data_IF_023139275470
#
_entry.id   IF_023139275470
#
_cell.length_a   1.000
_cell.length_b   1.000
_cell.length_c   1.000
_cell.angle_alpha   90.00
_cell.angle_beta   90.00
_cell.angle_gamma   90.00
#
_symmetry.space_group_name_H-M   'P 1'
#
loop_
_entity.id
_entity.type
_entity.pdbx_description
1 polymer ?
#
# COMPACT_ATOMS: atom_id res chain seq x y z
N UNK A 1 18.68 36.31 0.22
CA UNK A 1 18.09 35.50 -0.62
C UNK A 1 17.09 36.38 -1.09
N UNK A 2 17.33 36.70 -2.25
CA UNK A 2 16.39 37.37 -3.24
C UNK A 2 14.72 36.64 -3.47
N UNK A 3 13.54 37.68 -3.74
CA UNK A 3 12.79 36.63 -3.87
C UNK A 3 12.18 35.61 -4.74
N UNK A 4 13.01 35.71 -5.71
CA UNK A 4 13.09 34.67 -7.05
C UNK A 4 13.44 33.46 -6.57
N UNK A 5 14.87 33.47 -5.92
CA UNK A 5 15.25 32.03 -5.06
C UNK A 5 14.17 31.67 -4.07
N UNK A 6 13.46 32.23 -3.53
CA UNK A 6 12.41 31.73 -2.49
C UNK A 6 11.51 31.48 -3.16
N UNK A 7 10.77 31.73 -4.11
CA UNK A 7 9.54 31.63 -5.06
C UNK A 7 10.30 29.66 -6.19
N UNK A 8 11.65 30.16 -6.72
CA UNK A 8 12.24 28.61 -6.86
C UNK A 8 12.31 27.28 -6.37
N UNK A 9 12.41 27.95 -4.76
CA UNK A 9 12.71 26.83 -3.80
C UNK A 9 11.30 26.27 -3.54
N UNK A 10 10.13 27.18 -2.69
CA UNK A 10 8.91 27.15 -2.84
C UNK A 10 7.78 26.01 -3.90
N UNK A 11 8.53 26.70 -5.11
CA UNK A 11 7.65 25.49 -6.54
C UNK A 11 8.34 24.00 -6.35
N UNK A 12 9.79 24.24 -5.91
CA UNK A 12 10.53 22.91 -5.80
C UNK A 12 10.07 21.91 -4.90
N UNK A 13 9.97 22.23 -3.76
CA UNK A 13 9.36 21.32 -2.92
C UNK A 13 7.63 20.84 -2.99
N UNK A 14 6.86 21.51 -3.47
CA UNK A 14 5.47 21.69 -3.66
C UNK A 14 5.50 20.47 -4.78
N UNK A 15 6.37 20.47 -5.83
CA UNK A 15 5.95 19.97 -6.91
C UNK A 15 6.63 18.42 -6.67
N UNK A 16 8.04 18.39 -5.47
CA UNK A 16 8.14 17.11 -4.83
C UNK A 16 7.27 16.55 -3.93
N UNK A 17 6.40 17.81 -3.11
CA UNK A 17 5.38 16.73 -2.24
C UNK A 17 4.52 16.19 -2.94
N UNK A 18 3.97 16.97 -3.94
CA UNK A 18 2.97 16.26 -5.16
C UNK A 18 3.21 14.94 -5.65
N UNK A 19 4.53 14.80 -6.43
CA UNK A 19 4.72 13.65 -6.82
C UNK A 19 4.89 12.11 -5.23
N UNK A 20 5.16 12.68 -4.39
CA UNK A 20 5.46 11.58 -3.44
C UNK A 20 3.42 11.44 -2.75
N UNK A 21 2.52 12.27 -3.41
CA UNK A 21 1.24 12.58 -3.05
C UNK A 21 0.55 11.44 -4.25
N UNK A 22 1.05 11.66 -4.94
CA UNK A 22 0.74 10.77 -6.67
C UNK A 22 1.49 9.46 -6.34
N UNK A 23 2.92 8.96 -6.15
CA UNK A 23 3.42 7.98 -5.79
C UNK A 23 1.92 7.19 -4.67
N UNK A 24 1.81 7.71 -3.62
CA UNK A 24 0.98 7.02 -2.72
C UNK A 24 0.21 6.14 -3.32
N UNK A 25 -0.83 7.16 -4.00
CA UNK A 25 -2.26 7.11 -4.51
C UNK A 25 -1.87 5.66 -5.81
N UNK A 26 -1.08 5.80 -6.02
CA UNK A 26 -0.50 4.89 -7.58
C UNK A 26 -0.95 3.49 -6.89
N UNK A 27 0.11 3.39 -5.53
CA UNK A 27 0.61 1.85 -5.31
C UNK A 27 -0.74 1.63 -4.21
N UNK A 28 -1.09 2.85 -3.69
CA UNK A 28 -2.23 2.49 -2.85
C UNK A 28 -3.39 1.09 -3.57
N UNK A 29 -3.83 1.78 -4.33
CA UNK A 29 -4.73 0.82 -5.37
C UNK A 29 -4.18 -0.69 -5.65
N UNK A 30 -2.97 -1.11 -5.86
CA UNK A 30 -1.98 -2.25 -6.17
C UNK A 30 -2.06 -3.52 -4.67
N UNK A 31 -2.76 -2.54 -4.07
CA UNK A 31 -2.27 -3.25 -2.49
C UNK A 31 -4.32 -4.39 -1.88
N UNK A 32 -4.69 -3.82 -3.05
CA UNK A 32 -6.13 -4.24 -3.59
C UNK A 32 -6.08 -5.32 -4.18
N UNK A 33 -6.95 -6.87 -3.83
CA UNK A 33 -6.91 -7.79 -4.01
C UNK A 33 -7.99 -9.10 -4.18
N UNK A 34 -8.19 -9.32 -5.06
CA UNK A 34 -9.94 -10.24 -4.86
C UNK A 34 -9.49 -11.95 -4.96
N UNK A 35 -9.80 -12.38 -3.72
CA UNK A 35 -9.26 -13.64 -3.33
C UNK A 35 -10.27 -14.33 -2.53
N UNK A 36 -11.00 -15.76 -2.71
CA UNK A 36 -11.78 -16.43 -1.83
C UNK A 36 -12.99 -15.57 -1.53
N UNK A 37 -14.01 -15.53 -2.81
CA UNK A 37 -14.76 -14.31 -2.78
C UNK A 37 -15.04 -12.85 -2.39
N UNK A 38 -13.66 -12.54 -1.82
CA UNK A 38 -13.88 -11.08 -1.41
C UNK A 38 -12.66 -10.29 -1.82
N UNK A 39 -12.84 -8.96 -1.55
CA UNK A 39 -11.50 -8.06 -2.02
C UNK A 39 -11.28 -7.93 -0.56
N UNK A 40 -9.67 -7.98 -1.06
CA UNK A 40 -8.80 -7.37 0.00
C UNK A 40 -8.38 -6.35 -0.16
N UNK A 41 -7.46 -5.98 1.33
CA UNK A 41 -6.97 -4.85 1.09
C UNK A 41 -4.78 -5.41 1.86
N UNK A 42 -4.07 -5.45 1.11
CA UNK A 42 -2.71 -5.72 1.93
C UNK A 42 -2.28 -5.34 2.79
N UNK A 43 -2.64 -5.24 3.73
CA UNK A 43 -2.25 -4.20 5.15
C UNK A 43 -1.50 -4.88 6.02
N UNK A 44 -0.75 -4.25 6.95
CA UNK A 44 0.08 -4.55 8.33
C UNK A 44 -1.24 -5.63 8.81
N UNK A 45 -1.96 -4.51 8.91
CA UNK A 45 -3.13 -4.67 10.03
C UNK A 45 -3.29 -5.99 9.67
N UNK A 46 -4.11 -6.31 8.80
CA UNK A 46 -5.09 -7.63 7.89
C UNK A 46 -4.04 -8.93 7.98
N UNK A 47 -2.50 -8.93 7.60
CA UNK A 47 -1.56 -9.37 7.12
C UNK A 47 -1.30 -10.30 8.87
N UNK A 48 -1.35 -9.18 10.16
CA UNK A 48 -1.07 -9.31 11.42
C UNK A 48 -2.04 -10.30 12.17
N UNK A 49 -3.26 -9.87 11.77
CA UNK A 49 -4.10 -10.70 12.57
C UNK A 49 -4.75 -11.81 11.98
N UNK A 50 -4.23 -12.37 10.55
CA UNK A 50 -4.36 -13.52 9.93
C UNK A 50 -3.31 -14.32 10.22
N UNK A 51 -1.95 -13.51 10.67
CA UNK A 51 -0.28 -14.04 11.16
C UNK A 51 -0.91 -14.95 12.90
N UNK A 52 -1.35 -14.08 13.46
CA UNK A 52 -1.54 -14.24 14.98
C UNK A 52 -2.63 -15.17 15.34
N UNK A 53 -3.54 -15.33 14.23
CA UNK A 53 -4.68 -16.25 14.76
C UNK A 53 -4.06 -17.83 14.56
N UNK A 54 -4.80 -18.83 14.87
CA UNK A 54 -3.94 -20.28 14.68
C UNK A 54 -5.48 -20.96 14.03
N UNK A 55 -6.64 -20.15 13.70
CA UNK A 55 -7.75 -21.41 13.14
C UNK A 55 -7.32 -21.27 11.57
N UNK A 56 -7.66 -22.82 11.25
CA UNK A 56 -7.91 -22.96 10.04
C UNK A 56 -8.68 -21.83 9.06
N UNK A 57 -9.45 -21.97 9.55
CA UNK A 57 -11.07 -21.03 8.66
C UNK A 57 -10.92 -19.49 9.80
N UNK A 58 -11.20 -18.44 9.26
CA UNK A 58 -11.84 -17.33 9.91
C UNK A 58 -12.52 -16.06 9.31
N UNK A 59 -13.55 -15.51 10.05
CA UNK A 59 -14.54 -14.78 9.06
C UNK A 59 -13.79 -13.74 9.28
N UNK A 60 -13.93 -12.48 7.87
CA UNK A 60 -13.19 -11.57 7.81
C UNK A 60 -14.20 -10.60 7.17
N UNK A 61 -14.41 -9.30 7.36
CA UNK A 61 -15.44 -8.28 6.38
C UNK A 61 -14.43 -7.68 5.55
N UNK A 62 -14.59 -8.03 4.02
CA UNK A 62 -14.15 -7.79 3.24
C UNK A 62 -14.47 -6.21 2.94
N UNK A 63 -13.90 -5.60 1.70
CA UNK A 63 -13.55 -4.17 1.59
C UNK A 63 -15.17 -3.80 0.95
N UNK A 64 -16.02 -4.30 0.46
CA UNK A 64 -17.73 -4.27 0.55
C UNK A 64 -18.30 -4.64 2.04
N UNK A 65 -17.74 -4.52 2.79
CA UNK A 65 -18.54 -4.58 4.06
C UNK A 65 -19.08 -6.20 4.03
N UNK A 66 -18.70 -7.11 3.25
CA UNK A 66 -19.27 -8.62 3.47
C UNK A 66 -18.87 -9.19 4.80
N UNK A 67 -19.40 -10.04 5.18
CA UNK A 67 -18.42 -11.19 6.16
C UNK A 67 -18.32 -12.58 4.93
N UNK A 68 -16.89 -12.85 5.03
CA UNK A 68 -16.52 -14.02 3.84
C UNK A 68 -15.68 -15.15 4.92
N UNK A 69 -15.86 -16.23 4.69
CA UNK A 69 -15.35 -17.31 5.57
C UNK A 69 -13.80 -17.52 4.53
N UNK A 70 -12.80 -17.74 5.02
CA UNK A 70 -11.90 -18.01 4.38
C UNK A 70 -10.42 -18.63 4.85
N UNK A 71 -9.39 -19.52 3.79
CA UNK A 71 -8.81 -20.02 4.47
C UNK A 71 -7.69 -19.36 4.98
N UNK A 72 -7.49 -19.02 6.41
CA UNK A 72 -6.24 -18.37 6.55
C UNK A 72 -5.08 -18.09 6.39
N UNK A 73 -4.26 -19.56 6.34
CA UNK A 73 -2.96 -19.65 5.20
C UNK A 73 -2.77 -19.22 3.59
N UNK A 74 -3.67 -19.29 3.23
CA UNK A 74 -3.72 -19.09 2.01
C UNK A 74 -4.10 -17.74 1.60
N UNK A 75 -5.30 -16.74 2.12
CA UNK A 75 -5.07 -15.93 2.27
C UNK A 75 -3.85 -15.03 3.02
N UNK A 76 -2.81 -15.27 4.05
CA UNK A 76 -1.80 -14.90 4.58
C UNK A 76 -1.17 -14.67 3.51
N UNK A 77 -0.69 -15.92 2.99
CA UNK A 77 -0.12 -15.89 2.10
C UNK A 77 0.25 -15.20 0.45
N UNK A 78 -1.03 -15.22 0.31
CA UNK A 78 -1.57 -14.08 -0.74
C UNK A 78 -1.19 -12.75 -0.72
N UNK A 79 -2.06 -12.33 0.73
CA UNK A 79 -1.90 -10.80 0.93
C UNK A 79 -0.30 -10.45 1.28
N UNK A 80 0.76 -11.27 2.43
CA UNK A 80 2.05 -11.04 2.22
C UNK A 80 3.00 -11.14 1.02
N UNK A 81 2.63 -11.64 -0.18
CA UNK A 81 3.33 -11.46 -1.79
C UNK A 81 2.98 -10.58 -2.04
N UNK A 82 1.81 -9.79 -1.64
CA UNK A 82 1.43 -8.52 -2.69
C UNK A 82 1.67 -7.51 -1.64
N UNK A 83 1.74 -7.32 -0.54
CA UNK A 83 2.38 -6.47 0.17
C UNK A 83 3.81 -6.56 -0.28
N UNK A 84 4.51 -7.36 -0.22
CA UNK A 84 6.22 -7.10 -0.34
C UNK A 84 6.71 -6.36 -1.26
N UNK A 85 5.52 -7.06 -2.93
CA UNK A 85 5.98 -6.87 -4.14
C UNK A 85 5.73 -5.44 -4.43
N UNK A 86 4.56 -5.12 -3.72
CA UNK A 86 3.86 -3.68 -3.86
C UNK A 86 4.92 -2.27 -3.27
N UNK A 87 4.96 -2.99 -1.92
CA UNK A 87 6.05 -1.78 -1.55
C UNK A 87 7.92 -2.21 -1.77
N UNK A 88 8.37 -3.12 -2.39
CA UNK A 88 9.33 -2.86 -3.22
C UNK A 88 9.18 -2.49 -4.36
N UNK A 89 8.23 -1.97 -5.18
CA UNK A 89 8.31 -1.58 -6.62
C UNK A 89 7.83 0.05 -5.79
N UNK A 90 6.80 0.40 -5.07
CA UNK A 90 7.33 1.42 -4.44
C UNK A 90 8.17 2.60 -4.01
N UNK A 91 9.31 1.41 -2.95
CA UNK A 91 9.94 2.09 -2.46
C UNK A 91 11.59 2.29 -3.81
N UNK A 92 11.19 1.45 -4.70
CA UNK A 92 12.08 1.47 -5.91
C UNK A 92 11.95 3.51 -6.60
N UNK A 93 10.88 2.80 -6.96
CA UNK A 93 10.15 4.83 -7.26
C UNK A 93 10.40 6.00 -6.59
N UNK A 94 10.12 5.98 -5.24
CA UNK A 94 10.60 6.62 -4.04
C UNK A 94 11.85 6.84 -4.54
N UNK A 95 12.75 6.24 -4.16
CA UNK A 95 14.34 6.14 -4.64
C UNK A 95 14.62 6.98 -5.25
N UNK A 96 14.00 6.75 -6.52
CA UNK A 96 14.59 7.29 -8.12
C UNK A 96 14.10 9.05 -7.85
N UNK A 97 12.68 9.17 -7.07
CA UNK A 97 12.27 10.39 -6.98
C UNK A 97 13.10 11.20 -6.03
N UNK A 98 13.70 10.68 -4.79
CA UNK A 98 14.73 11.52 -4.05
C UNK A 98 16.46 11.89 -4.73
N UNK A 99 16.49 10.89 -6.13
CA UNK A 99 17.27 11.14 -6.35
C UNK A 99 17.35 12.64 -7.06
N UNK A 100 16.38 13.28 -7.53
CA UNK A 100 15.98 13.83 -8.34
C UNK A 100 15.91 15.37 -7.67
N UNK A 101 15.59 15.23 -6.06
CA UNK A 101 15.70 16.24 -5.22
C UNK A 101 16.80 17.92 -5.28
#
# INVERSE_FOLDING_TARGET
MDTLSLITEAKARFNHNSAKAYLKDKYDSKFIVADQAGLWKANLETINFLNSSSDTWVILIDTFNNPVKVNRINLLEKLTDIYKNVMEEWYTEWVELEKKR
#
